data_IF_438114025190
#
_entry.id   IF_438114025190
#
_cell.length_a   1.000
_cell.length_b   1.000
_cell.length_c   1.000
_cell.angle_alpha   90.00
_cell.angle_beta   90.00
_cell.angle_gamma   90.00
#
_symmetry.space_group_name_H-M   'P 1'
#
loop_
_entity.id
_entity.type
_entity.pdbx_description
1 polymer ?
#
# COMPACT_ATOMS: atom_id res chain seq x y z
N UNK A 1 -30.77 -3.90 6.12
CA UNK A 1 -30.46 -2.61 5.35
C UNK A 1 -28.67 -2.16 5.49
N UNK A 2 -28.44 -2.64 4.44
CA UNK A 2 -26.73 -1.97 4.51
C UNK A 2 -26.19 0.00 4.53
N UNK A 3 -25.85 -0.01 5.57
CA UNK A 3 -25.53 1.53 5.75
C UNK A 3 -24.29 2.07 4.53
N UNK A 4 -25.22 2.57 3.54
CA UNK A 4 -24.30 3.33 2.64
C UNK A 4 -23.45 4.16 2.90
N UNK A 5 -22.13 4.10 3.24
CA UNK A 5 -21.02 5.17 3.49
C UNK A 5 -20.90 5.99 2.14
N UNK A 6 -20.99 6.92 2.61
CA UNK A 6 -21.32 8.54 1.76
C UNK A 6 -19.99 8.54 2.14
N UNK A 7 -19.16 8.53 1.14
CA UNK A 7 -17.81 9.42 0.33
C UNK A 7 -17.60 10.71 0.91
N UNK A 8 -17.37 11.11 1.71
CA UNK A 8 -16.96 12.10 2.21
C UNK A 8 -15.25 12.73 2.03
N UNK A 9 -14.82 13.46 1.50
CA UNK A 9 -13.37 13.98 1.34
C UNK A 9 -12.89 14.56 2.53
N UNK A 10 -12.22 13.89 3.63
CA UNK A 10 -11.57 14.57 4.91
C UNK A 10 -10.80 15.38 4.74
N UNK A 11 -10.83 16.63 5.27
CA UNK A 11 -9.75 17.72 5.20
C UNK A 11 -8.71 17.18 6.49
N UNK A 12 -7.78 17.24 6.51
CA UNK A 12 -6.84 17.65 7.26
C UNK A 12 -7.61 17.96 8.68
N UNK A 13 -7.68 17.24 9.83
CA UNK A 13 -8.34 17.94 11.02
C UNK A 13 -6.77 17.97 12.08
N UNK A 14 -6.39 19.15 12.29
CA UNK A 14 -6.07 19.25 13.96
C UNK A 14 -6.88 18.75 15.03
N UNK A 15 -6.44 17.78 16.25
CA UNK A 15 -6.75 17.32 17.25
C UNK A 15 -6.32 17.04 18.47
N UNK A 16 -5.92 17.99 19.20
CA UNK A 16 -5.22 18.74 20.72
C UNK A 16 -3.54 18.08 20.10
N UNK A 17 -3.10 18.56 18.88
CA UNK A 17 -1.61 18.83 18.63
C UNK A 17 -1.57 18.09 17.36
N UNK A 18 -2.33 16.87 17.57
CA UNK A 18 -2.08 15.94 16.56
C UNK A 18 -2.51 16.00 15.10
N UNK A 19 -1.37 15.73 13.83
CA UNK A 19 -2.30 15.94 12.55
C UNK A 19 -2.87 14.25 12.58
N UNK A 20 -4.20 14.82 12.19
CA UNK A 20 -5.09 13.80 11.78
C UNK A 20 -5.00 13.44 10.43
N UNK A 21 -4.11 12.18 10.05
CA UNK A 21 -3.76 11.95 8.16
C UNK A 21 -5.17 10.94 7.88
N UNK A 22 -5.97 11.42 7.71
CA UNK A 22 -7.22 10.52 6.39
C UNK A 22 -6.42 10.09 5.40
N UNK A 23 -6.57 8.49 5.51
CA UNK A 23 -6.35 7.92 4.00
C UNK A 23 -7.53 6.39 3.49
N UNK A 24 -7.56 6.48 2.25
CA UNK A 24 -8.97 5.89 2.25
C UNK A 24 -8.31 4.59 1.97
N UNK A 25 -9.13 3.47 2.92
CA UNK A 25 -8.29 2.09 2.34
C UNK A 25 -9.29 1.09 1.79
N UNK A 26 -10.22 1.90 1.27
CA UNK A 26 -11.25 1.15 0.68
C UNK A 26 -10.78 -0.11 -0.39
N UNK A 27 -9.73 -0.02 -0.93
CA UNK A 27 -9.13 -0.90 -1.91
C UNK A 27 -7.76 -1.43 -1.28
N UNK A 28 -8.14 -1.40 0.11
CA UNK A 28 -6.64 -2.62 0.11
C UNK A 28 -7.31 -4.05 0.49
N UNK A 29 -6.64 -4.74 0.51
CA UNK A 29 -7.11 -6.43 0.66
C UNK A 29 -6.88 -6.94 2.12
N UNK A 30 -8.23 -7.05 2.88
CA UNK A 30 -8.54 -7.64 4.09
C UNK A 30 -8.37 -9.30 4.33
N UNK A 31 -7.81 -10.01 4.67
CA UNK A 31 -7.92 -11.08 4.54
C UNK A 31 -7.56 -12.10 6.05
N UNK A 32 -8.47 -13.14 6.15
CA UNK A 32 -7.86 -14.33 7.50
C UNK A 32 -6.55 -14.84 7.78
N UNK A 33 -6.60 -15.04 6.59
CA UNK A 33 -5.73 -16.41 6.16
C UNK A 33 -3.94 -16.23 6.59
N UNK A 34 -3.43 -15.21 6.47
CA UNK A 34 -2.22 -14.61 6.93
C UNK A 34 -2.52 -13.16 7.63
N UNK A 35 -1.26 -13.10 8.37
CA UNK A 35 -0.97 -12.10 9.66
C UNK A 35 -0.34 -10.63 8.66
N UNK A 36 -1.00 -9.54 8.64
CA UNK A 36 0.02 -8.50 8.55
C UNK A 36 1.41 -8.07 8.44
N UNK A 37 1.81 -7.77 7.33
CA UNK A 37 3.15 -7.72 7.33
C UNK A 37 3.97 -7.30 8.63
N UNK A 38 4.52 -7.60 9.38
CA UNK A 38 5.38 -6.65 9.94
C UNK A 38 6.89 -7.10 9.83
N UNK A 39 7.33 -6.18 10.65
CA UNK A 39 9.15 -6.73 10.95
C UNK A 39 9.29 -6.05 12.08
N UNK A 40 9.89 -6.35 12.85
CA UNK A 40 10.78 -6.55 14.34
C UNK A 40 12.31 -6.55 14.08
N UNK A 41 12.75 -5.38 14.46
CA UNK A 41 14.27 -4.73 14.63
C UNK A 41 14.83 -4.70 15.78
N UNK A 42 15.76 -5.98 15.82
CA UNK A 42 16.68 -6.46 17.75
C UNK A 42 17.90 -5.38 17.42
N UNK A 43 18.07 -4.12 18.16
CA UNK A 43 18.63 -3.15 18.57
C UNK A 43 19.58 -3.15 19.59
N UNK A 44 21.00 -3.00 19.37
CA UNK A 44 21.77 -2.95 20.96
C UNK A 44 21.70 -1.61 21.61
N UNK A 45 22.16 -1.50 22.70
CA UNK A 45 21.54 -0.38 23.67
C UNK A 45 22.42 0.92 23.17
N UNK A 46 23.44 0.85 21.65
CA UNK A 46 23.79 1.71 20.98
C UNK A 46 22.68 2.32 20.06
N UNK A 47 21.91 2.00 19.80
CA UNK A 47 21.09 1.59 18.68
C UNK A 47 21.43 1.13 17.28
N UNK A 48 22.31 0.10 16.96
CA UNK A 48 22.80 -0.46 16.39
C UNK A 48 21.94 -1.39 16.22
N UNK A 49 21.86 -1.75 14.94
CA UNK A 49 20.60 -3.11 14.91
C UNK A 49 21.56 -4.35 14.50
N UNK A 50 21.68 -5.51 15.46
CA UNK A 50 21.49 -6.88 15.44
C UNK A 50 21.10 -7.90 14.92
N UNK A 51 19.80 -7.67 14.60
CA UNK A 51 18.86 -8.53 14.08
C UNK A 51 18.06 -7.89 13.27
N UNK A 52 17.34 -8.75 12.50
CA UNK A 52 15.91 -8.62 12.42
C UNK A 52 14.97 -9.56 11.61
N UNK A 53 13.66 -9.24 11.95
CA UNK A 53 12.48 -10.66 11.59
C UNK A 53 11.87 -9.93 11.20
N UNK A 54 11.84 -10.51 9.25
CA UNK A 54 10.52 -9.86 8.90
C UNK A 54 9.85 -11.31 8.38
N UNK A 55 8.23 -10.30 8.31
CA UNK A 55 7.28 -11.56 8.28
C UNK A 55 6.06 -11.00 7.15
N UNK A 56 6.65 -11.04 5.79
CA UNK A 56 5.84 -10.42 4.81
C UNK A 56 4.97 -11.11 4.02
N UNK A 57 4.49 -12.20 4.49
CA UNK A 57 3.55 -13.56 3.73
C UNK A 57 2.45 -12.94 3.15
N UNK A 58 1.58 -11.70 3.83
CA UNK A 58 0.46 -11.13 3.19
C UNK A 58 1.05 -10.62 1.93
N UNK A 59 2.36 -10.20 1.45
CA UNK A 59 2.61 -9.54 0.17
C UNK A 59 2.80 -10.56 -1.37
N UNK A 60 2.92 -11.81 -0.84
CA UNK A 60 2.82 -13.00 -1.68
C UNK A 60 1.34 -13.01 -1.92
N UNK A 61 0.10 -12.78 -1.14
CA UNK A 61 -1.23 -12.93 -1.92
C UNK A 61 -1.67 -11.85 -2.30
N UNK A 62 -0.63 -10.61 -2.79
CA UNK A 62 -0.97 -9.60 -3.45
C UNK A 62 -0.60 -10.46 -4.96
N UNK A 63 -1.74 -10.51 -6.15
CA UNK A 63 -1.62 -11.06 -7.25
C UNK A 63 -1.80 -9.81 -8.33
N UNK A 64 -1.35 -10.17 -9.52
CA UNK A 64 -2.02 -9.34 -11.11
C UNK A 64 -3.45 -9.61 -11.14
N UNK A 65 -4.40 -10.28 -10.65
CA UNK A 65 -5.54 -9.93 -10.68
C UNK A 65 -6.10 -9.03 -9.68
N UNK A 66 -5.90 -9.27 -8.05
CA UNK A 66 -5.84 -7.90 -7.24
C UNK A 66 -5.77 -6.85 -8.04
N UNK A 67 -4.80 -6.73 -8.50
CA UNK A 67 -4.29 -5.33 -9.29
C UNK A 67 -5.11 -4.96 -10.40
N UNK A 68 -5.91 -5.77 -11.30
CA UNK A 68 -6.83 -5.54 -12.54
C UNK A 68 -8.00 -5.34 -11.98
N UNK A 69 -8.73 -6.12 -11.02
CA UNK A 69 -9.57 -5.65 -10.25
C UNK A 69 -9.58 -4.10 -9.99
N UNK A 70 -8.33 -3.47 -9.68
CA UNK A 70 -8.33 -2.04 -9.09
C UNK A 70 -7.68 -0.93 -10.35
N UNK A 71 -7.58 -1.41 -11.14
CA UNK A 71 -6.99 -0.91 -12.48
C UNK A 71 -7.46 0.61 -12.85
N UNK A 72 -8.73 0.67 -12.88
CA UNK A 72 -9.33 1.85 -12.77
C UNK A 72 -8.66 3.38 -11.66
N UNK A 73 -8.43 2.44 -10.45
CA UNK A 73 -7.41 3.88 -9.92
C UNK A 73 -6.33 4.48 -10.51
N UNK A 74 -5.52 3.14 -10.63
CA UNK A 74 -4.32 3.83 -11.20
C UNK A 74 -4.65 4.67 -12.85
N UNK A 75 -5.19 4.10 -13.87
CA UNK A 75 -5.93 4.98 -14.56
C UNK A 75 -5.86 6.16 -14.72
N UNK A 76 -6.71 6.50 -13.22
CA UNK A 76 -7.39 7.85 -13.01
C UNK A 76 -6.25 8.58 -12.04
N UNK A 77 -5.27 7.71 -11.31
CA UNK A 77 -4.53 8.87 -11.02
C UNK A 77 -3.37 9.42 -11.99
N UNK A 78 -3.31 10.67 -10.78
CA UNK A 78 -1.99 11.51 -11.38
C UNK A 78 -0.15 10.63 -11.74
N UNK A 79 -0.67 10.10 -10.63
CA UNK A 79 0.97 9.20 -9.97
C UNK A 79 0.68 8.01 -9.61
N UNK A 80 1.39 6.75 -9.85
CA UNK A 80 1.27 5.71 -8.95
C UNK A 80 2.84 5.82 -8.09
N UNK A 81 2.94 5.42 -6.80
CA UNK A 81 3.92 4.77 -5.78
C UNK A 81 4.17 3.53 -5.65
N UNK A 82 4.88 2.67 -6.01
CA UNK A 82 5.04 1.45 -5.97
C UNK A 82 6.60 0.96 -5.33
N UNK A 83 6.06 0.40 -3.83
CA UNK A 83 6.79 -0.58 -3.08
C UNK A 83 7.76 -1.71 -3.62
N UNK A 84 9.68 -1.68 -3.63
CA UNK A 84 9.72 -2.68 -4.02
C UNK A 84 9.81 -4.02 -4.09
N UNK A 85 8.96 -3.92 -2.51
CA UNK A 85 8.60 -5.36 -1.11
C UNK A 85 7.66 -5.86 -2.37
N UNK A 86 7.21 -5.59 -3.69
CA UNK A 86 5.70 -6.16 -4.18
C UNK A 86 6.32 -7.32 -4.65
N UNK A 87 5.78 -8.49 -5.28
CA UNK A 87 5.68 -9.97 -6.01
C UNK A 87 6.40 -8.51 -7.68
N UNK A 88 7.65 -9.42 -8.34
CA UNK A 88 7.95 -8.83 -9.64
C UNK A 88 6.55 -8.46 -10.72
N UNK A 89 5.66 -9.92 -10.70
CA UNK A 89 4.91 -9.48 -11.39
C UNK A 89 3.58 -8.37 -11.04
N UNK A 90 4.12 -8.49 -9.98
CA UNK A 90 2.56 -7.30 -9.57
C UNK A 90 3.34 -6.12 -10.03
N UNK A 91 4.54 -5.58 -9.85
CA UNK A 91 5.04 -4.70 -9.83
C UNK A 91 4.82 -4.39 -11.50
N UNK A 92 4.67 -5.25 -12.63
CA UNK A 92 4.98 -5.21 -13.97
C UNK A 92 3.40 -4.79 -14.11
N UNK A 93 2.29 -5.42 -13.58
CA UNK A 93 1.03 -5.66 -13.72
C UNK A 93 0.86 -4.12 -13.50
N UNK A 94 1.22 -3.46 -12.23
CA UNK A 94 0.97 -2.01 -12.15
C UNK A 94 1.41 -1.43 -13.19
N UNK A 95 2.38 -1.53 -13.58
CA UNK A 95 3.24 -0.38 -14.72
C UNK A 95 2.73 -1.02 -16.00
N UNK A 96 2.46 -1.80 -16.31
CA UNK A 96 1.20 -2.33 -17.34
C UNK A 96 0.08 -1.35 -17.58
N UNK A 97 -0.72 -0.97 -16.17
CA UNK A 97 -2.10 0.07 -15.95
C UNK A 97 -1.37 1.57 -16.47
N UNK A 98 -0.23 1.48 -15.72
CA UNK A 98 0.11 2.97 -15.84
C UNK A 98 0.38 3.70 -16.83
N UNK A 99 1.02 2.99 -17.60
CA UNK A 99 1.66 3.58 -18.71
C UNK A 99 0.92 3.60 -19.51
N UNK A 100 -0.29 2.64 -19.61
CA UNK A 100 -1.68 2.76 -20.65
C UNK A 100 -2.45 4.03 -20.43
N UNK A 101 -2.22 4.64 -19.41
CA UNK A 101 -3.08 5.95 -19.20
C UNK A 101 -1.75 7.20 -18.79
N UNK A 102 -1.70 8.53 -18.66
CA UNK A 102 -1.01 9.58 -18.55
C UNK A 102 -1.11 9.27 -17.28
N UNK A 103 -1.00 8.40 -16.14
CA UNK A 103 -0.39 8.16 -15.09
C UNK A 103 1.17 8.29 -14.56
N UNK A 104 1.66 8.87 -14.16
CA UNK A 104 3.48 8.92 -13.91
C UNK A 104 3.27 7.67 -12.81
N UNK A 105 5.09 7.24 -12.90
CA UNK A 105 5.08 6.07 -12.43
C UNK A 105 6.30 6.71 -11.52
N UNK A 106 6.72 6.28 -9.79
CA UNK A 106 6.84 6.10 -9.47
C UNK A 106 7.71 4.76 -8.29
N UNK A 107 9.22 4.81 -9.07
CA UNK A 107 9.51 3.27 -7.90
C UNK A 107 11.12 3.89 -7.72
N UNK A 108 10.71 3.16 -6.23
CA UNK A 108 12.33 3.50 -5.55
C UNK A 108 13.15 2.06 -5.34
N UNK A 109 13.87 1.76 -6.81
CA UNK A 109 14.52 0.76 -6.48
C UNK A 109 16.01 1.36 -6.41
N UNK A 110 16.89 0.56 -5.22
CA UNK A 110 18.02 0.63 -4.99
C UNK A 110 19.12 0.14 -6.22
#
# INVERSE_FOLDING_TARGET
MNPKFHRKIFENVELNGYKIIFKDFSHSLFTKECSTATSVSIESKKGLQQGFINVEVLLNKIDCKFIDDNANLIKLADYVVIDANFPPRVIERVLYWANRSETKSWYLFD
#
